data_IF_006158363954
#
_entry.id   IF_006158363954
#
_cell.length_a   1.000
_cell.length_b   1.000
_cell.length_c   1.000
_cell.angle_alpha   90.00
_cell.angle_beta   90.00
_cell.angle_gamma   90.00
#
_symmetry.space_group_name_H-M   'P 1'
#
loop_
_entity.id
_entity.type
_entity.pdbx_description
1 polymer ?
#
# COMPACT_ATOMS: atom_id res chain seq x y z
N UNK A 1 -1.89 6.78 -1.69
CA UNK A 1 -1.58 5.68 -1.89
C UNK A 1 -0.83 5.68 -0.59
N UNK A 2 -1.24 4.78 0.16
CA UNK A 2 -0.47 4.00 1.33
C UNK A 2 -0.13 2.36 0.93
N UNK A 3 1.26 2.28 1.62
CA UNK A 3 1.63 0.82 0.93
C UNK A 3 2.95 0.38 2.55
N UNK A 4 2.14 -0.65 3.16
CA UNK A 4 3.35 -1.09 4.16
C UNK A 4 4.08 -2.33 3.89
N UNK A 5 5.62 -2.83 4.58
CA UNK A 5 6.31 -3.83 4.20
C UNK A 5 5.53 -4.88 4.94
N UNK A 6 4.78 -5.68 4.02
CA UNK A 6 4.27 -7.13 4.53
C UNK A 6 5.17 -8.20 5.30
N UNK A 7 6.57 -7.91 5.33
CA UNK A 7 7.05 -8.70 5.78
C UNK A 7 7.06 -10.41 5.26
N UNK A 8 5.90 -10.83 3.77
CA UNK A 8 5.32 -12.02 2.87
C UNK A 8 4.34 -12.62 3.95
N UNK A 9 3.33 -11.41 4.38
CA UNK A 9 2.39 -11.85 4.87
C UNK A 9 1.29 -11.35 4.14
N UNK A 10 -0.16 -12.45 4.28
CA UNK A 10 -1.14 -11.95 3.04
C UNK A 10 -2.30 -11.48 4.33
N UNK A 11 -3.00 -9.97 3.40
CA UNK A 11 -4.21 -9.43 3.85
C UNK A 11 -5.29 -9.40 3.47
N UNK A 12 -6.03 -9.57 4.03
CA UNK A 12 -7.58 -9.41 3.49
C UNK A 12 -8.33 -7.99 4.10
N UNK A 13 -8.90 -7.31 3.25
CA UNK A 13 -9.86 -6.57 3.85
C UNK A 13 -11.35 -6.66 4.74
N UNK A 14 -11.43 -6.74 5.58
CA UNK A 14 -12.83 -6.71 6.29
C UNK A 14 -13.76 -5.88 5.82
N UNK A 15 -14.99 -6.25 5.77
CA UNK A 15 -16.37 -6.05 4.76
C UNK A 15 -16.55 -4.66 5.42
N UNK A 16 -16.82 -4.33 6.54
CA UNK A 16 -16.98 -2.95 7.22
C UNK A 16 -16.59 -1.99 7.64
N UNK A 17 -15.23 -2.33 7.66
CA UNK A 17 -13.96 -1.45 8.03
C UNK A 17 -12.74 -1.20 6.95
N UNK A 18 -12.65 -0.44 6.53
CA UNK A 18 -11.65 0.31 5.49
C UNK A 18 -10.57 0.45 5.98
N UNK A 19 -10.33 0.90 7.43
CA UNK A 19 -9.15 1.41 7.88
C UNK A 19 -8.82 -0.32 9.20
N UNK A 20 -9.49 -1.35 8.87
CA UNK A 20 -8.96 -2.70 8.95
C UNK A 20 -8.86 -3.60 7.61
N UNK A 21 -7.88 -4.43 8.24
CA UNK A 21 -7.01 -5.67 7.62
C UNK A 21 -6.51 -6.31 8.23
N UNK A 22 -7.41 -7.88 8.04
CA UNK A 22 -6.94 -9.15 9.17
C UNK A 22 -5.42 -9.63 8.33
N UNK A 23 -4.72 -10.51 8.73
CA UNK A 23 -3.56 -11.39 8.75
C UNK A 23 -3.50 -12.29 9.45
N UNK A 24 -3.15 -13.90 9.36
CA UNK A 24 -3.23 -14.78 10.20
C UNK A 24 -4.00 -14.72 11.63
N UNK A 25 -5.54 -14.30 11.54
CA UNK A 25 -6.52 -14.27 12.26
C UNK A 25 -6.36 -12.79 13.22
N UNK A 26 -5.27 -11.98 13.01
CA UNK A 26 -5.28 -10.43 13.97
C UNK A 26 -5.45 -9.55 12.92
N UNK A 27 -6.38 -8.75 13.78
CA UNK A 27 -6.50 -7.37 12.98
C UNK A 27 -5.59 -6.40 12.99
N UNK A 28 -5.64 -5.73 11.95
CA UNK A 28 -4.04 -4.79 11.81
C UNK A 28 -4.83 -3.49 11.72
N UNK A 29 -4.90 -2.19 12.33
CA UNK A 29 -5.44 -1.05 12.21
C UNK A 29 -4.39 -0.32 11.14
N UNK A 30 -5.33 0.27 9.67
CA UNK A 30 -4.23 0.98 9.02
C UNK A 30 -4.22 2.31 9.57
N UNK A 31 -2.93 3.07 10.05
CA UNK A 31 -2.83 3.93 10.14
C UNK A 31 -1.38 5.29 9.10
N UNK A 32 -1.22 6.32 8.76
CA UNK A 32 -1.12 7.29 8.28
C UNK A 32 0.38 6.79 7.98
N UNK A 33 1.11 6.59 9.18
CA UNK A 33 2.62 5.81 9.42
C UNK A 33 3.08 4.47 9.33
N UNK A 34 1.89 3.52 9.81
CA UNK A 34 2.46 1.96 9.83
C UNK A 34 0.99 1.60 9.72
N UNK A 35 0.87 0.05 9.65
CA UNK A 35 0.57 -0.77 9.94
C UNK A 35 0.43 -1.71 11.20
N UNK A 36 -0.35 -0.87 12.48
CA UNK A 36 -0.56 -1.88 13.86
C UNK A 36 -1.53 -3.16 13.71
N UNK A 37 -0.81 -3.95 14.23
CA UNK A 37 -1.47 -4.94 14.59
C UNK A 37 -2.11 -4.81 15.98
N UNK A 38 -3.33 -5.60 15.86
CA UNK A 38 -3.62 -6.01 17.46
C UNK A 38 -2.74 -6.30 18.44
N UNK A 39 -1.84 -7.06 18.42
CA UNK A 39 -1.13 -7.92 19.36
C UNK A 39 0.59 -8.02 17.78
N UNK A 40 1.81 -7.36 18.99
CA UNK A 40 2.89 -7.80 17.93
C UNK A 40 3.52 -5.96 17.79
N UNK A 41 4.58 -6.43 16.62
CA UNK A 41 5.25 -5.52 15.90
C UNK A 41 4.44 -4.53 14.99
N UNK A 42 4.46 -3.43 14.91
CA UNK A 42 3.96 -2.43 13.41
C UNK A 42 4.60 -2.90 12.49
N UNK A 43 4.05 -2.59 11.30
CA UNK A 43 4.90 -2.52 9.79
C UNK A 43 4.50 -1.16 9.26
N UNK A 44 5.99 -0.69 9.23
CA UNK A 44 6.70 0.64 8.46
C UNK A 44 5.66 0.93 7.21
N UNK A 45 4.99 2.39 7.32
CA UNK A 45 5.34 2.52 5.66
C UNK A 45 6.28 2.70 5.41
N UNK A 46 5.74 2.53 3.55
CA UNK A 46 6.83 2.07 2.86
C UNK A 46 6.95 3.81 2.29
N UNK A 47 8.35 4.29 2.02
CA UNK A 47 8.39 5.64 1.38
C UNK A 47 7.78 5.37 -0.40
N UNK A 48 6.90 6.92 -0.33
CA UNK A 48 6.27 6.33 -1.84
C UNK A 48 6.32 7.45 -2.39
N UNK A 49 6.64 7.53 -4.09
CA UNK A 49 6.33 8.81 -4.67
C UNK A 49 5.10 8.64 -5.64
N UNK A 50 4.46 9.43 -5.27
CA UNK A 50 3.41 9.67 -6.56
C UNK A 50 3.79 10.06 -7.65
N UNK A 51 3.84 9.20 -8.87
CA UNK A 51 3.81 9.98 -10.14
C UNK A 51 2.50 9.48 -10.80
N UNK A 52 2.40 11.12 -10.99
CA UNK A 52 0.97 10.92 -12.11
C UNK A 52 1.35 10.68 -13.34
N UNK A 53 0.40 10.14 -14.25
CA UNK A 53 0.87 9.52 -15.46
C UNK A 53 1.00 10.31 -16.77
N UNK A 54 1.23 11.76 -16.47
CA UNK A 54 1.49 12.47 -17.09
C UNK A 54 3.24 12.93 -16.70
N UNK A 55 3.58 12.51 -15.72
CA UNK A 55 5.65 12.88 -15.47
C UNK A 55 5.85 11.62 -16.32
N UNK A 56 5.24 10.37 -16.37
CA UNK A 56 5.61 9.51 -16.92
C UNK A 56 6.81 9.18 -18.32
N UNK A 57 6.08 10.08 -18.87
CA UNK A 57 6.37 10.76 -20.38
C UNK A 57 8.40 11.50 -20.45
N UNK A 58 8.35 11.99 -18.96
CA UNK A 58 9.23 12.81 -18.56
C UNK A 58 10.70 11.90 -18.10
N UNK A 59 10.01 10.82 -17.39
CA UNK A 59 10.56 9.97 -16.71
C UNK A 59 11.35 8.53 -17.67
N UNK A 60 10.68 8.09 -18.46
CA UNK A 60 10.60 7.41 -20.12
C UNK A 60 10.79 7.97 -20.94
N UNK A 61 11.01 8.71 -21.97
CA UNK A 61 11.12 9.41 -23.17
C UNK A 61 10.75 8.41 -23.87
N UNK A 62 10.94 7.35 -24.45
CA UNK A 62 10.97 6.33 -25.32
C UNK A 62 9.70 5.49 -25.03
N UNK A 63 8.97 5.79 -23.57
CA UNK A 63 7.73 5.04 -23.63
C UNK A 63 6.61 5.55 -24.76
N UNK A 64 6.64 4.59 -25.80
CA UNK A 64 5.37 4.44 -26.78
C UNK A 64 3.85 4.37 -26.19
N UNK A 65 3.03 5.55 -26.34
CA UNK A 65 1.81 5.88 -25.69
C UNK A 65 0.67 5.12 -27.20
N UNK A 66 0.32 4.21 -26.43
CA UNK A 66 -0.59 3.30 -27.68
C UNK A 66 -1.54 4.33 -27.43
N UNK A 67 -2.21 4.99 -27.80
CA UNK A 67 -3.68 6.02 -28.71
C UNK A 67 -4.58 5.02 -29.32
N UNK A 68 -5.87 4.49 -29.14
CA UNK A 68 -6.99 3.97 -29.96
C UNK A 68 -7.45 5.21 -30.39
#
# INVERSE_FOLDING_TARGET
VRAYASKGRKFSATADNADIVQADGIDWRVTEDALVPAEGEPLERLAGHIAFWFAWQNFKPDAKVRVE
#
